data_IF_186141289169
#
_entry.id   IF_186141289169
#
_cell.length_a   1.000
_cell.length_b   1.000
_cell.length_c   1.000
_cell.angle_alpha   90.00
_cell.angle_beta   90.00
_cell.angle_gamma   90.00
#
_symmetry.space_group_name_H-M   'P 1'
#
loop_
_entity.id
_entity.type
_entity.pdbx_description
1 polymer ?
#
# COMPACT_ATOMS: atom_id res chain seq x y z
N UNK A 1 -13.17 1.47 38.54
CA UNK A 1 -14.12 0.92 37.27
C UNK A 1 -13.99 1.72 35.89
N UNK A 2 -14.70 2.87 36.15
CA UNK A 2 -14.58 3.64 34.96
C UNK A 2 -13.23 3.68 33.90
N UNK A 3 -12.04 3.13 34.17
CA UNK A 3 -11.18 2.44 33.76
C UNK A 3 -11.55 1.26 32.65
N UNK A 4 -11.49 0.37 33.35
CA UNK A 4 -12.07 -0.84 32.62
C UNK A 4 -12.98 -0.51 31.47
N UNK A 5 -13.89 -0.14 31.27
CA UNK A 5 -15.00 0.26 30.84
C UNK A 5 -14.47 0.97 29.55
N UNK A 6 -13.60 1.94 30.21
CA UNK A 6 -12.85 2.71 28.50
C UNK A 6 -11.97 1.70 27.88
N UNK A 7 -11.25 1.01 28.37
CA UNK A 7 -10.70 0.07 27.87
C UNK A 7 -11.31 -0.80 26.52
N UNK A 8 -12.46 -1.68 27.53
CA UNK A 8 -13.62 -2.17 26.54
C UNK A 8 -13.92 -1.40 25.77
N UNK A 9 -14.35 0.04 25.99
CA UNK A 9 -14.94 0.88 24.43
C UNK A 9 -13.89 0.88 23.55
N UNK A 10 -13.29 1.45 23.74
CA UNK A 10 -11.29 1.33 23.13
C UNK A 10 -11.10 0.41 22.16
N UNK A 11 -11.51 -1.11 22.68
CA UNK A 11 -10.90 -1.95 21.79
C UNK A 11 -12.11 -2.55 21.47
N UNK A 12 -13.13 -2.04 21.66
CA UNK A 12 -14.66 -2.19 20.58
C UNK A 12 -14.86 -1.90 19.71
N UNK A 13 -14.86 -0.48 20.32
CA UNK A 13 -14.52 1.05 18.55
C UNK A 13 -13.18 0.24 17.47
N UNK A 14 -11.98 -0.09 18.05
CA UNK A 14 -10.51 -0.70 17.58
C UNK A 14 -11.46 -1.48 16.51
N UNK A 15 -12.08 -2.63 16.82
CA UNK A 15 -12.49 -4.30 16.08
C UNK A 15 -13.23 -3.60 15.52
N UNK A 16 -14.32 -2.52 15.89
CA UNK A 16 -15.18 -2.32 14.53
C UNK A 16 -14.70 -1.16 13.29
N UNK A 17 -13.05 -0.79 13.85
CA UNK A 17 -12.98 -0.04 12.47
C UNK A 17 -12.10 -0.64 11.66
N UNK A 18 -11.63 -1.88 11.91
CA UNK A 18 -10.80 -3.04 11.49
C UNK A 18 -11.65 -3.52 10.37
N UNK A 19 -13.10 -4.27 11.40
CA UNK A 19 -14.08 -4.86 10.37
C UNK A 19 -14.21 -4.05 9.24
N UNK A 20 -14.59 -2.90 9.38
CA UNK A 20 -15.07 -1.74 8.23
C UNK A 20 -14.14 -1.38 7.32
N UNK A 21 -12.83 -1.35 7.88
CA UNK A 21 -11.43 -1.25 6.83
C UNK A 21 -11.50 -2.76 6.09
N UNK A 22 -11.55 -3.68 6.24
CA UNK A 22 -11.25 -4.92 5.55
C UNK A 22 -12.38 -4.83 4.77
N UNK A 23 -14.15 -4.75 5.48
CA UNK A 23 -15.25 -4.48 4.23
C UNK A 23 -15.26 -4.00 3.18
N UNK A 24 -15.08 -2.50 3.17
CA UNK A 24 -13.90 -1.48 2.43
C UNK A 24 -12.95 -1.91 1.44
N UNK A 25 -12.27 -2.85 2.03
CA UNK A 25 -11.18 -3.43 1.24
C UNK A 25 -11.99 -4.35 0.12
N UNK A 26 -12.31 -5.58 1.26
CA UNK A 26 -13.05 -6.47 -0.03
C UNK A 26 -13.99 -5.72 -0.74
N UNK A 27 -14.80 -4.70 -1.03
CA UNK A 27 -15.45 -4.04 -1.87
C UNK A 27 -14.59 -3.31 -2.92
N UNK A 28 -13.96 -2.65 -2.45
CA UNK A 28 -12.46 -1.91 -3.72
C UNK A 28 -12.06 -3.20 -4.39
N UNK A 29 -11.73 -4.41 -3.55
CA UNK A 29 -11.13 -5.37 -4.72
C UNK A 29 -12.06 -6.12 -5.48
N UNK A 30 -13.55 -6.31 -4.92
CA UNK A 30 -14.45 -6.55 -5.96
C UNK A 30 -14.89 -5.87 -7.09
N UNK A 31 -14.94 -4.56 -6.77
CA UNK A 31 -15.08 -3.78 -8.24
C UNK A 31 -13.99 -3.62 -8.89
N UNK A 32 -12.54 -3.69 -8.19
CA UNK A 32 -11.41 -3.36 -9.17
C UNK A 32 -11.41 -5.01 -10.10
N UNK A 33 -11.82 -5.90 -9.58
CA UNK A 33 -11.47 -7.27 -10.11
C UNK A 33 -11.37 -7.72 -11.77
N UNK A 34 -12.13 -7.11 -12.25
CA UNK A 34 -12.04 -6.97 -13.42
C UNK A 34 -10.91 -6.87 -14.33
N UNK A 35 -10.84 -5.30 -13.66
CA UNK A 35 -9.89 -4.60 -14.77
C UNK A 35 -8.34 -5.30 -13.68
N UNK A 36 -8.01 -5.66 -12.69
CA UNK A 36 -7.00 -6.32 -12.34
C UNK A 36 -6.83 -7.49 -13.12
N UNK A 37 -7.44 -8.28 -13.32
CA UNK A 37 -7.41 -9.62 -14.42
C UNK A 37 -6.73 -8.96 -15.65
N UNK A 38 -7.70 -8.10 -16.73
CA UNK A 38 -7.95 -7.91 -17.70
C UNK A 38 -5.89 -6.77 -18.02
N UNK A 39 -5.90 -6.44 -16.89
CA UNK A 39 -4.96 -5.62 -17.24
C UNK A 39 -3.63 -6.35 -16.67
N UNK A 40 -3.51 -6.89 -15.43
CA UNK A 40 -2.07 -7.42 -15.02
C UNK A 40 -1.91 -9.20 -15.18
N UNK A 41 -3.18 -10.03 -15.17
CA UNK A 41 -3.23 -11.17 -15.26
C UNK A 41 -2.50 -12.00 -16.99
N UNK A 42 -3.20 -11.02 -17.60
CA UNK A 42 -2.49 -11.01 -19.26
C UNK A 42 -1.29 -10.66 -19.74
N UNK A 43 -0.83 -9.70 -18.75
CA UNK A 43 0.49 -8.83 -19.95
C UNK A 43 1.88 -9.59 -18.40
N UNK A 44 2.70 -9.31 -19.14
CA UNK A 44 3.99 -9.93 -19.09
C UNK A 44 4.50 -9.41 -17.61
N UNK A 45 4.73 -10.21 -16.33
CA UNK A 45 4.97 -9.92 -15.07
C UNK A 45 5.72 -8.26 -15.06
N UNK A 46 5.30 -7.71 -14.78
CA UNK A 46 6.33 -6.23 -14.54
C UNK A 46 6.39 -5.87 -12.88
N UNK A 47 7.51 -5.24 -12.69
CA UNK A 47 7.48 -4.63 -11.38
C UNK A 47 6.40 -4.00 -10.53
N UNK A 48 5.63 -3.18 -11.56
CA UNK A 48 4.55 -2.48 -10.73
C UNK A 48 3.65 -3.78 -10.05
N UNK A 49 3.70 -4.63 -11.21
CA UNK A 49 2.30 -5.49 -11.21
C UNK A 49 2.65 -6.21 -9.85
N UNK A 50 3.95 -6.93 -9.76
CA UNK A 50 4.64 -7.62 -8.86
C UNK A 50 3.73 -6.87 -7.26
N UNK A 51 4.90 -5.36 -7.07
CA UNK A 51 4.70 -4.91 -6.18
C UNK A 51 2.96 -4.54 -5.96
N UNK A 52 1.99 -4.51 -6.88
CA UNK A 52 0.82 -4.59 -6.51
C UNK A 52 0.43 -5.65 -5.78
N UNK A 53 0.49 -6.99 -6.25
CA UNK A 53 0.50 -8.01 -5.73
C UNK A 53 0.82 -8.40 -4.45
N UNK A 54 1.98 -8.24 -4.13
CA UNK A 54 2.68 -8.12 -2.51
C UNK A 54 1.90 -7.71 -1.60
N UNK A 55 1.40 -6.26 -2.43
CA UNK A 55 0.73 -5.34 -0.92
C UNK A 55 -0.85 -5.36 -1.00
N UNK A 56 -1.68 -6.68 -2.07
CA UNK A 56 -2.95 -7.13 -1.86
C UNK A 56 -2.64 -8.43 -0.94
N UNK A 57 -1.79 -9.15 -1.07
CA UNK A 57 -1.08 -10.57 -0.36
C UNK A 57 -0.80 -9.78 0.77
N UNK A 58 -0.17 -9.04 1.31
CA UNK A 58 0.48 -8.37 2.98
C UNK A 58 -1.07 -7.90 3.15
N UNK A 59 -1.94 -7.24 2.74
CA UNK A 59 -3.04 -6.57 3.18
C UNK A 59 -3.99 -7.78 3.56
N UNK A 60 -4.05 -8.92 2.63
CA UNK A 60 -5.31 -10.03 2.75
C UNK A 60 -4.53 -10.69 4.10
N UNK A 61 -3.15 -10.99 4.28
CA UNK A 61 -2.77 -11.91 4.89
C UNK A 61 -2.87 -10.76 6.90
N UNK A 62 -2.60 -10.04 6.54
CA UNK A 62 -2.67 -8.57 7.68
C UNK A 62 -4.03 -9.07 8.21
N UNK A 63 -5.37 -8.65 7.82
CA UNK A 63 -6.61 -8.73 7.96
C UNK A 63 -6.89 -10.19 8.54
N UNK A 64 -6.19 -10.90 7.39
CA UNK A 64 -7.10 -12.44 7.70
C UNK A 64 -5.97 -13.13 9.60
N UNK A 65 -5.11 -12.81 9.34
CA UNK A 65 -4.45 -12.91 10.73
C UNK A 65 -5.13 -12.10 11.82
N UNK A 66 -5.39 -11.05 11.58
CA UNK A 66 -6.18 -10.43 13.10
C UNK A 66 -7.47 -10.95 13.26
N UNK A 67 -8.66 -11.15 12.12
CA UNK A 67 -9.38 -11.91 12.32
C UNK A 67 -9.29 -13.34 13.03
N UNK A 68 -8.29 -13.71 12.92
CA UNK A 68 -8.15 -15.03 13.21
C UNK A 68 -7.77 -14.82 14.41
N UNK A 69 -7.36 -13.90 14.96
CA UNK A 69 -6.44 -13.90 16.61
C UNK A 69 -8.29 -13.57 17.49
N UNK A 70 -9.03 -12.75 16.43
CA UNK A 70 -10.04 -12.07 17.60
C UNK A 70 -11.02 -13.56 17.76
N UNK A 71 -11.36 -14.51 16.83
CA UNK A 71 -12.54 -15.87 17.10
C UNK A 71 -11.27 -16.66 17.53
N UNK A 72 -9.99 -16.44 17.94
CA UNK A 72 -9.28 -17.66 18.53
C UNK A 72 -9.58 -17.35 20.28
N UNK A 73 -9.93 -15.72 20.77
CA UNK A 73 -9.73 -15.20 21.80
C UNK A 73 -10.97 -14.82 22.08
N UNK A 74 -12.30 -15.41 21.35
CA UNK A 74 -13.42 -15.17 21.82
C UNK A 74 -13.50 -16.22 23.08
N UNK A 75 -13.75 -15.95 24.03
CA UNK A 75 -14.06 -16.94 25.65
C UNK A 75 -15.04 -17.97 25.72
N UNK A 76 -16.20 -17.76 24.83
CA UNK A 76 -17.37 -18.71 24.31
C UNK A 76 -16.83 -19.71 24.42
N UNK A 77 -15.63 -19.94 23.42
CA UNK A 77 -14.84 -21.28 22.78
C UNK A 77 -14.15 -21.94 23.97
N UNK A 78 -13.55 -21.35 24.74
CA UNK A 78 -12.65 -21.46 25.95
C UNK A 78 -13.04 -22.27 26.70
N UNK A 79 -14.33 -21.49 27.56
CA UNK A 79 -15.84 -22.00 28.37
C UNK A 79 -16.07 -23.36 28.19
N UNK A 80 -16.06 -23.94 26.70
CA UNK A 80 -16.83 -25.26 26.67
C UNK A 80 -16.07 -26.54 26.50
N UNK A 81 -14.57 -26.07 26.52
CA UNK A 81 -13.74 -27.31 25.80
C UNK A 81 -12.74 -28.23 27.36
N UNK A 82 -13.06 -29.16 27.22
CA UNK A 82 -11.92 -30.01 28.65
C UNK A 82 -10.50 -29.56 28.62
N UNK A 83 -9.79 -29.89 29.58
CA UNK A 83 -8.69 -29.04 29.83
C UNK A 83 -7.19 -29.76 28.77
N UNK A 84 -7.29 -31.14 27.75
CA UNK A 84 -6.43 -31.29 27.14
C UNK A 84 -6.94 -30.18 25.87
N UNK A 85 -8.02 -29.99 25.29
CA UNK A 85 -8.45 -28.81 24.11
C UNK A 85 -7.99 -27.72 24.21
N UNK A 86 -7.10 -27.20 25.66
CA UNK A 86 -7.39 -25.70 26.42
C UNK A 86 -5.47 -25.94 25.37
N UNK A 87 -4.64 -26.73 25.56
CA UNK A 87 -3.72 -26.81 25.33
C UNK A 87 -3.09 -26.65 23.77
N UNK A 88 -4.15 -27.37 22.91
CA UNK A 88 -4.20 -26.95 21.74
C UNK A 88 -4.29 -25.93 20.90
N UNK A 89 -5.27 -25.41 22.01
CA UNK A 89 -5.85 -23.52 22.22
C UNK A 89 -4.82 -22.69 21.68
N UNK A 90 -4.11 -22.82 22.73
CA UNK A 90 -2.94 -22.12 23.50
C UNK A 90 -1.85 -21.75 22.41
N UNK A 91 -1.64 -23.34 21.78
CA UNK A 91 -0.35 -22.90 20.70
C UNK A 91 -1.11 -22.26 19.58
N UNK A 92 -2.34 -22.87 19.10
CA UNK A 92 -3.08 -22.00 17.96
C UNK A 92 -3.13 -20.25 17.95
N UNK A 93 -3.40 -19.78 19.06
CA UNK A 93 -3.63 -18.50 19.64
C UNK A 93 -2.26 -18.12 19.65
N UNK A 94 -1.05 -18.12 20.05
CA UNK A 94 0.25 -17.91 20.81
C UNK A 94 0.84 -18.23 18.86
N UNK A 95 0.72 -18.88 18.04
CA UNK A 95 1.12 -18.70 16.76
C UNK A 95 0.72 -18.02 16.37
N UNK A 96 -0.88 -17.79 16.08
CA UNK A 96 -1.36 -16.74 15.28
C UNK A 96 -1.37 -15.26 15.32
N UNK A 97 -1.16 -14.90 17.30
CA UNK A 97 -0.40 -13.50 17.77
C UNK A 97 1.01 -13.19 16.86
N UNK A 98 1.61 -13.94 17.35
CA UNK A 98 3.16 -14.18 16.61
C UNK A 98 2.91 -14.02 14.60
N UNK A 99 2.04 -14.66 13.99
CA UNK A 99 1.68 -14.65 13.19
C UNK A 99 1.01 -13.21 12.28
N UNK A 100 0.21 -12.50 12.98
CA UNK A 100 -0.02 -11.49 13.11
C UNK A 100 0.90 -9.98 13.30
N UNK A 101 1.55 -10.05 14.01
CA UNK A 101 3.04 -9.44 14.27
C UNK A 101 4.08 -9.55 13.61
N UNK A 102 4.22 -10.42 12.56
CA UNK A 102 4.50 -10.67 11.78
C UNK A 102 3.89 -10.22 10.24
N UNK A 103 2.97 -10.52 10.54
CA UNK A 103 2.10 -10.09 9.32
C UNK A 103 2.01 -8.00 9.05
N UNK A 104 1.59 -7.62 9.98
CA UNK A 104 2.01 -6.01 10.19
C UNK A 104 3.20 -5.47 10.14
N UNK A 105 3.86 -5.82 10.10
CA UNK A 105 5.61 -5.24 10.16
C UNK A 105 5.73 -5.43 8.43
N UNK A 106 4.99 -6.70 7.60
CA UNK A 106 5.51 -6.87 6.53
C UNK A 106 4.60 -5.75 5.75
N UNK A 107 3.73 -6.22 6.03
CA UNK A 107 2.35 -5.41 5.47
C UNK A 107 3.04 -3.72 5.22
N UNK A 108 3.53 -3.05 6.85
CA UNK A 108 3.97 -1.47 6.52
C UNK A 108 4.85 -1.64 5.71
N UNK A 109 6.06 -2.32 5.89
CA UNK A 109 7.44 -2.38 5.19
C UNK A 109 6.77 -2.28 3.82
N UNK A 110 5.79 -3.31 3.49
CA UNK A 110 5.05 -2.64 1.23
C UNK A 110 4.98 -2.01 1.25
N UNK A 111 3.52 -0.93 2.09
CA UNK A 111 3.00 0.00 2.41
C UNK A 111 3.78 1.01 1.92
N UNK A 112 5.21 1.43 3.24
CA UNK A 112 6.34 2.17 2.80
C UNK A 112 6.98 2.09 1.78
N UNK A 113 7.74 0.97 1.12
CA UNK A 113 8.08 0.63 -0.09
C UNK A 113 7.19 1.13 -1.20
N UNK A 114 6.01 1.05 -1.23
CA UNK A 114 4.95 1.34 -2.43
C UNK A 114 4.91 2.97 -2.26
N UNK A 115 4.86 3.05 -0.90
CA UNK A 115 4.36 5.12 -0.91
C UNK A 115 5.62 5.63 -1.82
N UNK A 116 7.05 5.39 -1.16
CA UNK A 116 8.18 5.95 -1.05
C UNK A 116 8.50 5.65 -3.06
N UNK A 117 8.11 4.38 -3.66
CA UNK A 117 8.46 4.13 -5.05
C UNK A 117 6.92 5.33 -5.79
N UNK A 118 5.76 5.54 -5.30
CA UNK A 118 5.66 5.97 -5.82
C UNK A 118 6.19 7.72 -6.26
N UNK A 119 6.00 7.80 -4.61
CA UNK A 119 6.75 9.46 -4.91
C UNK A 119 7.97 9.99 -5.46
N UNK A 120 8.82 8.62 -5.71
CA UNK A 120 10.00 8.31 -6.59
C UNK A 120 9.96 8.81 -8.55
N UNK A 121 8.41 7.97 -8.57
CA UNK A 121 8.56 8.34 -9.99
C UNK A 121 7.34 8.96 -10.36
N UNK A 122 6.85 9.83 -9.19
CA UNK A 122 6.06 10.80 -9.55
C UNK A 122 7.39 12.33 -9.40
N UNK A 123 8.11 12.03 -9.02
CA UNK A 123 9.12 13.88 -8.74
C UNK A 123 10.16 13.32 -9.95
N UNK A 124 9.94 13.00 -10.54
CA UNK A 124 11.31 12.86 -11.90
C UNK A 124 12.45 12.30 -11.71
N UNK A 125 12.12 10.86 -10.91
CA UNK A 125 13.37 10.31 -10.43
C UNK A 125 14.39 11.08 -9.02
N UNK A 126 14.18 11.92 -8.44
CA UNK A 126 14.54 12.43 -7.49
C UNK A 126 14.27 11.96 -6.06
N UNK A 127 15.34 11.38 -5.28
CA UNK A 127 15.59 10.26 -3.99
C UNK A 127 14.86 11.14 -3.17
N UNK A 128 15.24 12.37 -2.92
CA UNK A 128 15.02 13.26 -1.73
C UNK A 128 13.65 13.20 -0.65
N UNK A 129 13.13 13.52 -2.04
CA UNK A 129 11.42 13.25 -1.45
C UNK A 129 10.85 12.11 -0.89
N UNK A 130 10.92 11.16 -1.56
CA UNK A 130 10.57 9.59 -1.39
C UNK A 130 11.36 9.16 -0.08
N UNK A 131 12.75 9.03 -0.22
CA UNK A 131 13.58 9.75 0.70
C UNK A 131 12.88 9.84 2.29
N UNK A 132 12.83 10.58 2.23
CA UNK A 132 12.15 11.36 3.53
C UNK A 132 10.33 10.50 3.78
N UNK A 133 9.66 10.37 2.63
CA UNK A 133 8.60 9.68 2.86
C UNK A 133 8.81 8.31 3.42
N UNK A 134 9.76 7.57 2.53
CA UNK A 134 10.23 6.04 3.46
C UNK A 134 10.46 6.34 4.87
N UNK A 135 11.28 7.19 5.58
CA UNK A 135 11.92 7.25 6.57
C UNK A 135 10.74 7.45 7.85
N UNK A 136 9.77 8.51 7.56
CA UNK A 136 8.71 8.51 7.88
C UNK A 136 7.43 7.18 8.47
N UNK A 137 7.45 6.66 7.20
CA UNK A 137 6.34 5.45 7.06
C UNK A 137 7.27 4.54 7.85
N UNK A 138 8.35 3.89 7.85
CA UNK A 138 9.64 3.16 8.29
C UNK A 138 9.53 3.44 10.30
N UNK A 139 9.09 4.21 10.38
CA UNK A 139 8.89 4.60 11.85
C UNK A 139 7.93 3.51 12.64
N UNK A 140 6.85 3.39 12.10
CA UNK A 140 5.73 2.59 12.51
C UNK A 140 6.33 1.07 12.88
N UNK A 141 7.53 0.54 11.61
CA UNK A 141 7.85 -1.00 11.32
C UNK A 141 8.59 -0.75 12.81
N UNK A 142 9.71 0.22 13.00
CA UNK A 142 10.14 0.32 13.71
C UNK A 142 9.55 -0.08 15.28
N UNK A 143 8.54 0.69 15.41
CA UNK A 143 7.77 0.75 16.43
C UNK A 143 7.06 -0.59 16.93
N UNK A 144 7.20 -1.40 15.71
CA UNK A 144 5.96 -2.95 15.56
C UNK A 144 7.00 -3.80 16.69
N UNK A 145 8.44 -3.61 15.85
CA UNK A 145 9.46 -4.44 16.18
C UNK A 145 9.96 -4.16 17.45
N UNK A 146 9.66 -2.70 18.05
CA UNK A 146 10.24 -2.80 19.81
C UNK A 146 8.87 -3.42 20.31
N UNK A 147 8.00 -3.22 20.12
CA UNK A 147 6.60 -3.59 20.72
C UNK A 147 6.75 -5.31 20.95
N UNK A 148 6.54 -5.92 19.61
CA UNK A 148 7.13 -7.42 19.93
C UNK A 148 7.83 -8.03 20.47
N UNK A 149 9.14 -6.99 20.45
CA UNK A 149 10.31 -7.59 21.51
C UNK A 149 10.24 -7.08 22.53
N UNK A 150 9.74 -6.39 23.39
CA UNK A 150 9.19 -6.03 24.70
C UNK A 150 7.77 -6.86 25.03
N UNK A 151 7.37 -7.47 24.65
CA UNK A 151 6.08 -8.15 24.75
C UNK A 151 6.21 -9.31 25.79
N UNK A 152 5.94 -9.72 26.45
CA UNK A 152 5.95 -10.93 27.76
C UNK A 152 4.75 -11.38 27.80
N UNK A 153 4.46 -12.86 27.74
CA UNK A 153 2.90 -13.17 27.87
C UNK A 153 2.90 -13.89 29.53
N UNK A 154 2.23 -13.18 29.97
CA UNK A 154 1.92 -13.51 31.98
C UNK A 154 1.05 -14.34 32.02
N UNK A 155 1.02 -15.25 32.79
CA UNK A 155 -0.05 -16.34 32.88
C UNK A 155 -0.75 -15.73 34.38
N UNK A 156 -1.57 -15.61 34.52
CA UNK A 156 -2.15 -15.05 36.05
C UNK A 156 -2.90 -16.91 36.82
N UNK A 157 -3.23 -16.33 38.24
CA UNK A 157 -3.77 -17.50 38.69
C UNK A 157 -4.68 -18.33 38.16
N UNK A 158 -5.63 -17.31 37.37
CA UNK A 158 -6.92 -17.83 36.99
C UNK A 158 -6.99 -18.15 35.51
N UNK A 159 -5.65 -18.47 34.90
CA UNK A 159 -5.45 -19.16 33.83
C UNK A 159 -6.04 -17.72 32.42
N UNK A 160 -5.70 -16.54 32.67
CA UNK A 160 -6.29 -15.67 31.85
C UNK A 160 -4.79 -15.60 31.32
N UNK A 161 -4.94 -15.14 30.18
CA UNK A 161 -3.18 -14.69 29.20
C UNK A 161 -3.41 -13.17 29.17
N UNK A 162 -1.98 -12.57 29.82
CA UNK A 162 -2.07 -11.09 29.60
C UNK A 162 -0.57 -10.57 28.99
N UNK A 163 -0.63 -10.46 27.86
CA UNK A 163 0.34 -9.86 27.28
C UNK A 163 0.86 -8.66 27.80
N UNK A 164 1.57 -8.60 28.88
CA UNK A 164 2.35 -7.80 29.60
C UNK A 164 3.49 -7.25 28.62
N UNK A 165 3.81 -5.64 28.62
CA UNK A 165 4.76 -5.03 27.91
C UNK A 165 6.33 -4.34 29.14
N UNK A 166 7.26 -4.77 28.81
CA UNK A 166 8.36 -4.59 30.33
C UNK A 166 8.01 -2.85 30.42
N UNK A 167 7.83 -1.96 29.42
CA UNK A 167 7.58 -0.25 29.98
C UNK A 167 6.62 0.04 29.19
N UNK A 168 5.99 0.07 29.69
CA UNK A 168 4.40 0.60 28.87
C UNK A 168 4.40 2.02 28.21
N UNK A 169 4.95 2.63 29.52
CA UNK A 169 5.26 4.44 29.38
C UNK A 169 6.08 4.61 27.84
N UNK A 170 6.92 4.10 27.76
CA UNK A 170 8.08 3.50 26.15
C UNK A 170 7.02 3.20 25.19
N UNK A 171 5.75 2.06 25.03
CA UNK A 171 5.22 1.70 24.23
C UNK A 171 4.37 2.60 23.38
N UNK A 172 3.77 3.30 25.22
CA UNK A 172 2.83 4.66 24.78
C UNK A 172 3.47 5.97 24.02
N UNK A 173 4.35 5.53 24.34
CA UNK A 173 5.30 7.61 23.88
C UNK A 173 5.63 6.94 22.00
N UNK A 174 6.27 5.79 21.87
CA UNK A 174 6.44 5.26 20.35
C UNK A 174 5.53 5.04 19.75
N UNK A 175 4.29 4.56 20.49
CA UNK A 175 3.21 4.51 19.93
C UNK A 175 2.04 5.81 19.10
N UNK A 176 2.64 6.73 19.89
CA UNK A 176 2.06 8.77 19.53
C UNK A 176 3.11 8.83 19.01
N UNK A 177 4.73 8.66 18.98
CA UNK A 177 5.16 9.18 17.66
C UNK A 177 5.02 8.47 16.47
N UNK A 178 4.73 7.08 16.31
CA UNK A 178 4.53 6.40 15.16
C UNK A 178 3.59 6.76 14.30
N UNK A 179 2.36 7.45 14.73
CA UNK A 179 1.21 7.79 14.95
C UNK A 179 1.48 9.12 13.93
N UNK A 180 2.08 10.01 15.20
CA UNK A 180 2.39 11.20 14.39
C UNK A 180 3.42 11.49 13.32
N UNK A 181 4.54 10.88 13.09
CA UNK A 181 4.98 10.19 12.06
C UNK A 181 4.10 9.73 10.47
N UNK A 182 3.67 9.01 10.59
CA UNK A 182 2.91 7.95 9.95
C UNK A 182 2.19 9.01 8.76
N UNK A 183 1.29 9.99 10.09
CA UNK A 183 -0.04 11.11 9.11
C UNK A 183 0.66 11.59 8.22
N UNK A 184 1.84 12.50 8.28
CA UNK A 184 2.57 13.35 7.49
C UNK A 184 2.96 12.42 6.57
N UNK A 185 3.31 11.44 6.88
CA UNK A 185 4.22 10.73 5.22
C UNK A 185 2.97 10.25 4.71
N UNK A 186 1.82 10.24 5.22
CA UNK A 186 0.80 9.73 3.85
C UNK A 186 0.20 11.13 3.46
N UNK A 187 -0.02 11.92 4.05
CA UNK A 187 -0.33 13.66 3.47
C UNK A 187 0.48 13.99 2.51
N UNK A 188 1.70 14.05 2.65
CA UNK A 188 2.78 13.88 2.01
C UNK A 188 2.71 13.29 0.31
N UNK A 189 2.35 11.63 0.26
CA UNK A 189 2.28 11.12 -0.59
C UNK A 189 1.06 11.67 -1.35
N UNK A 190 0.10 11.92 -0.60
CA UNK A 190 -1.67 12.10 -1.06
C UNK A 190 -1.28 13.51 -2.22
N UNK A 191 -0.20 14.64 -1.73
CA UNK A 191 -0.12 16.11 -1.98
C UNK A 191 0.97 15.74 -3.13
N UNK A 192 1.40 14.83 -2.94
CA UNK A 192 2.91 14.59 -4.47
C UNK A 192 1.78 13.91 -5.54
N UNK A 193 1.33 13.08 -5.31
CA UNK A 193 0.00 12.39 -6.14
C UNK A 193 -1.04 13.40 -6.86
N UNK A 194 -1.52 14.22 -6.15
CA UNK A 194 -2.35 15.45 -6.85
C UNK A 194 -1.90 16.89 -7.33
N UNK A 195 -0.38 16.74 -7.21
CA UNK A 195 -0.10 17.68 -7.65
C UNK A 195 0.08 17.46 -9.16
N UNK A 196 0.75 15.88 -9.30
CA UNK A 196 1.05 15.64 -10.96
C UNK A 196 -0.18 14.96 -11.25
N UNK A 197 -1.37 14.57 -10.84
CA UNK A 197 -2.52 14.43 -11.12
C UNK A 197 -3.08 15.92 -11.93
N UNK A 198 -2.88 16.43 -11.11
CA UNK A 198 -3.67 18.41 -11.36
C UNK A 198 -2.73 19.17 -12.58
N UNK A 199 -1.53 18.81 -12.50
CA UNK A 199 -0.98 19.19 -13.29
C UNK A 199 -0.98 18.47 -15.01
N UNK A 200 -0.93 17.02 -14.93
CA UNK A 200 -1.19 16.32 -16.24
C UNK A 200 -3.11 16.87 -16.75
N UNK A 201 -4.04 16.89 -15.63
CA UNK A 201 -5.12 17.97 -16.15
C UNK A 201 -4.72 19.15 -16.82
N UNK A 202 -4.43 20.26 -16.06
CA UNK A 202 -3.73 21.27 -16.50
C UNK A 202 -3.30 21.25 -17.74
N UNK A 203 -2.71 20.14 -18.35
CA UNK A 203 -1.99 20.42 -19.70
C UNK A 203 -2.80 19.95 -20.83
N UNK A 204 -3.99 18.81 -20.18
CA UNK A 204 -5.08 18.03 -21.38
C UNK A 204 -6.51 19.37 -21.54
N UNK A 205 -6.12 19.95 -20.52
CA UNK A 205 -7.32 21.28 -20.43
C UNK A 205 -6.45 22.34 -21.86
N UNK A 206 -4.86 22.49 -21.44
CA UNK A 206 -4.65 23.62 -22.11
C UNK A 206 -4.49 23.16 -23.72
N UNK A 207 -4.63 21.99 -23.64
CA UNK A 207 -4.21 21.76 -25.30
C UNK A 207 -5.88 21.21 -25.80
N UNK A 208 -6.91 21.79 -25.57
CA UNK A 208 -8.20 21.76 -25.97
C UNK A 208 -8.77 20.56 -26.00
N UNK A 209 -7.86 20.01 -25.82
CA UNK A 209 -8.27 18.24 -26.33
C UNK A 209 -9.70 17.50 -24.71
N UNK A 210 -10.50 17.84 -25.04
CA UNK A 210 -11.54 17.14 -24.01
C UNK A 210 -11.82 15.81 -24.32
N UNK A 211 -10.18 15.26 -24.12
CA UNK A 211 -9.86 13.79 -24.07
C UNK A 211 -10.14 13.61 -22.39
N UNK A 212 -10.88 12.73 -22.32
CA UNK A 212 -11.85 11.80 -20.97
C UNK A 212 -10.40 11.16 -20.72
N UNK A 213 -9.98 11.52 -19.42
CA UNK A 213 -8.61 11.17 -18.74
C UNK A 213 -8.28 9.27 -19.03
N UNK A 214 -9.83 8.87 -18.97
CA UNK A 214 -10.03 7.38 -19.46
C UNK A 214 -9.12 7.33 -21.02
N UNK A 215 -9.77 8.28 -21.45
CA UNK A 215 -9.03 8.33 -23.24
C UNK A 215 -7.81 8.12 -23.73
N UNK A 216 -6.93 8.96 -22.81
CA UNK A 216 -5.63 9.41 -22.76
C UNK A 216 -4.95 8.20 -22.11
N UNK A 217 -5.65 7.34 -21.02
CA UNK A 217 -4.79 6.26 -20.53
C UNK A 217 -5.11 5.23 -21.45
N UNK A 218 -6.30 5.16 -22.14
CA UNK A 218 -6.20 3.99 -22.75
C UNK A 218 -5.63 3.89 -24.20
N UNK A 219 -5.01 5.36 -24.78
CA UNK A 219 -4.29 5.54 -25.83
C UNK A 219 -3.10 5.19 -25.59
N UNK A 220 -2.08 4.87 -24.41
CA UNK A 220 -0.56 4.61 -24.49
C UNK A 220 -0.39 2.85 -24.51
N UNK A 221 -1.43 2.10 -24.69
CA UNK A 221 -1.24 0.96 -24.63
C UNK A 221 -1.73 0.31 -26.36
N UNK A 222 -1.57 1.25 -27.48
CA UNK A 222 -2.73 0.90 -28.68
C UNK A 222 -1.16 1.43 -29.58
N UNK A 223 -0.05 1.80 -29.13
CA UNK A 223 0.83 2.30 -29.96
C UNK A 223 1.03 1.03 -30.82
N UNK A 224 1.18 -0.04 -32.05
CA UNK A 224 1.63 -1.03 -32.39
C UNK A 224 3.16 -0.78 -32.42
N UNK A 225 4.31 -1.00 -32.41
CA UNK A 225 5.28 -1.18 -32.46
C UNK A 225 5.65 -0.81 -34.23
N UNK A 226 5.92 0.35 -34.41
CA UNK A 226 6.01 0.64 -35.87
C UNK A 226 7.18 -0.38 -36.63
N UNK A 227 6.82 -1.36 -37.01
CA UNK A 227 7.42 -1.95 -37.72
C UNK A 227 8.23 -1.52 -38.84
N UNK A 228 9.70 -1.27 -39.04
CA UNK A 228 10.09 -0.08 -39.84
C UNK A 228 10.27 -1.01 -41.05
N UNK A 229 9.38 -1.49 -41.54
CA UNK A 229 9.15 -1.70 -43.55
C UNK A 229 9.41 -0.47 -44.35
N UNK A 230 10.95 -0.26 -43.98
CA UNK A 230 11.67 0.49 -45.00
C UNK A 230 10.93 -0.06 -46.55
N UNK A 231 9.64 0.51 -47.07
CA UNK A 231 9.16 -0.05 -48.31
C UNK A 231 10.00 1.17 -49.32
N UNK A 232 11.25 1.29 -49.69
CA UNK A 232 11.98 1.82 -50.22
C UNK A 232 11.28 1.86 -52.46
N UNK A 233 10.90 3.11 -52.16
CA UNK A 233 9.86 3.46 -53.43
C UNK A 233 11.10 4.92 -53.93
N UNK A 234 11.43 3.99 -55.38
CA UNK A 234 12.30 4.95 -55.87
C UNK A 234 11.46 5.45 -57.02
N UNK A 235 11.83 7.00 -56.97
CA UNK A 235 11.76 7.60 -57.75
C UNK A 235 10.47 8.17 -58.15
N UNK A 236 10.44 9.69 -58.03
CA UNK A 236 10.05 10.68 -59.22
C UNK A 236 10.54 11.96 -59.25
N UNK A 237 11.59 12.20 -59.79
CA UNK A 237 12.14 13.84 -59.38
C UNK A 237 10.80 14.69 -59.89
N UNK A 238 11.38 16.05 -58.77
CA UNK A 238 10.78 17.42 -58.77
C UNK A 238 11.22 18.54 -57.80
N UNK A 239 12.40 18.90 -58.52
CA UNK A 239 12.91 19.86 -57.38
C UNK A 239 12.37 21.38 -57.27
N UNK A 240 11.71 22.25 -56.10
CA UNK A 240 11.10 22.82 -55.46
C UNK A 240 12.31 22.84 -54.35
N UNK A 241 12.89 24.52 -54.42
CA UNK A 241 13.84 24.50 -52.75
C UNK A 241 12.42 24.83 -51.78
N UNK A 242 13.30 24.88 -50.37
CA UNK A 242 13.04 25.27 -49.13
C UNK A 242 11.31 25.25 -48.38
N UNK A 243 11.54 25.63 -47.00
CA UNK A 243 12.75 25.56 -46.00
C UNK A 243 12.33 24.81 -44.82
N UNK A 244 13.69 24.62 -43.93
CA UNK A 244 13.72 24.80 -42.62
C UNK A 244 13.31 23.09 -41.91
N UNK A 245 14.42 22.40 -41.60
CA UNK A 245 14.84 21.42 -40.24
C UNK A 245 14.15 22.04 -38.99
N UNK A 246 13.27 21.36 -38.89
CA UNK A 246 12.12 22.19 -37.21
C UNK A 246 11.62 21.06 -36.50
N UNK A 247 11.54 20.41 -36.86
CA UNK A 247 10.97 19.16 -36.84
C UNK A 247 11.15 17.78 -36.02
N UNK A 248 12.37 17.08 -35.97
CA UNK A 248 13.17 16.18 -35.27
C UNK A 248 13.76 16.52 -33.45
N UNK A 249 13.10 17.33 -33.21
CA UNK A 249 13.41 17.42 -31.95
C UNK A 249 12.28 17.67 -30.60
N UNK A 250 11.21 17.22 -31.13
CA UNK A 250 10.02 17.42 -30.54
C UNK A 250 9.70 15.83 -29.77
N UNK A 251 9.78 15.20 -30.20
CA UNK A 251 10.11 13.24 -29.97
C UNK A 251 11.01 12.52 -29.30
N UNK A 252 12.05 13.38 -28.72
CA UNK A 252 12.54 12.87 -27.91
C UNK A 252 12.62 13.45 -26.09
N UNK A 253 12.64 14.43 -26.11
CA UNK A 253 12.15 15.18 -24.86
C UNK A 253 10.33 14.91 -24.23
N UNK A 254 10.14 13.56 -24.59
CA UNK A 254 8.82 13.31 -23.97
C UNK A 254 8.66 12.63 -23.00
N UNK A 255 10.11 12.49 -22.35
CA UNK A 255 10.15 12.44 -21.11
C UNK A 255 9.56 13.65 -20.22
N UNK A 256 8.37 13.85 -20.20
CA UNK A 256 7.84 14.77 -19.55
C UNK A 256 8.04 14.80 -17.87
N UNK A 257 9.76 15.92 -17.79
CA UNK A 257 10.83 15.98 -16.73
C UNK A 257 9.67 16.98 -15.53
N UNK A 258 9.16 16.67 -14.81
CA UNK A 258 8.41 17.28 -14.03
C UNK A 258 9.44 18.47 -13.00
N UNK A 259 9.88 18.88 -13.51
CA UNK A 259 10.44 20.23 -12.56
C UNK A 259 9.96 21.16 -11.82
#
# INVERSE_FOLDING_TARGET
MSDVQAIVNAQFTQNCCYVAALCCFIFDFCITLDRQIEFMWKRKLSVPSLLFFVLQVATFCYYGSWLGVQFTNDCLYRRALPLILMFDSFIRGFALDQFNGVSVMFFNLVVAAVASLRVYALNGRDWKMPAVVAVLLLVEFGANIYIAATATVTFTAQLVCIVAVHNPAAVNKLSITSIATAIPGHFLVLLVTWRCTYQVKRLADAVGEQASVTALLLRDELVPPINGGISRSTGFGGSIAAPGDAEDDLLRDGAIDCE
#
